data_IF_030477072850
#
_entry.id   IF_030477072850
#
_cell.length_a   1.000
_cell.length_b   1.000
_cell.length_c   1.000
_cell.angle_alpha   90.00
_cell.angle_beta   90.00
_cell.angle_gamma   90.00
#
_symmetry.space_group_name_H-M   'P 1'
#
loop_
_entity.id
_entity.type
_entity.pdbx_description
1 polymer ?
#
# COMPACT_ATOMS: atom_id res chain seq x y z
N UNK A 1 13.47 23.15 12.92
CA UNK A 1 12.46 21.96 13.02
C UNK A 1 11.35 21.85 12.47
N UNK A 2 11.46 20.12 11.81
CA UNK A 2 10.35 19.30 11.31
C UNK A 2 11.54 18.19 10.31
N UNK A 3 11.79 17.02 11.43
CA UNK A 3 12.49 15.79 10.61
C UNK A 3 11.54 14.93 11.05
N UNK A 4 10.50 14.99 11.79
CA UNK A 4 9.69 13.97 12.48
C UNK A 4 9.39 12.73 11.29
N UNK A 5 9.24 13.13 10.14
CA UNK A 5 8.88 12.94 9.16
C UNK A 5 9.53 11.58 8.84
N UNK A 6 10.77 12.00 8.19
CA UNK A 6 11.85 11.32 7.63
C UNK A 6 12.53 10.39 8.60
N UNK A 7 12.76 10.96 10.01
CA UNK A 7 13.52 9.69 11.36
C UNK A 7 12.00 8.76 11.46
N UNK A 8 10.99 9.15 11.11
CA UNK A 8 10.00 7.95 11.52
C UNK A 8 9.53 6.91 10.63
N UNK A 9 10.02 7.47 9.45
CA UNK A 9 9.83 6.65 7.69
C UNK A 9 11.30 5.54 8.06
N UNK A 10 12.70 6.12 8.78
CA UNK A 10 13.92 5.48 9.10
C UNK A 10 13.90 5.05 10.02
N UNK A 11 13.17 4.87 10.64
CA UNK A 11 12.93 4.34 12.22
C UNK A 11 11.78 3.01 12.14
N UNK A 12 11.04 3.13 10.87
CA UNK A 12 10.12 1.84 10.87
C UNK A 12 10.76 1.40 9.77
N UNK A 13 11.80 1.58 8.88
CA UNK A 13 12.80 1.12 8.17
C UNK A 13 13.20 0.04 8.71
N UNK A 14 14.24 0.88 10.27
CA UNK A 14 15.42 0.21 11.14
C UNK A 14 14.78 -0.95 11.69
N UNK A 15 13.11 -1.14 12.15
CA UNK A 15 12.53 -1.81 12.89
C UNK A 15 12.44 -3.30 11.82
N UNK A 16 11.86 -2.65 11.00
CA UNK A 16 11.74 -3.72 9.50
C UNK A 16 13.12 -4.04 9.37
N UNK A 17 14.08 -3.60 9.27
CA UNK A 17 15.51 -3.59 8.98
C UNK A 17 16.47 -5.03 9.84
N UNK A 18 16.27 -4.52 11.32
CA UNK A 18 16.04 -5.40 12.54
C UNK A 18 15.68 -7.25 12.35
N UNK A 19 14.86 -7.25 11.64
CA UNK A 19 13.77 -8.31 11.53
C UNK A 19 15.32 -9.22 10.30
N UNK A 20 15.69 -8.22 9.49
CA UNK A 20 16.50 -8.86 8.31
C UNK A 20 18.02 -8.75 8.50
N UNK A 21 18.65 -9.37 9.65
CA UNK A 21 19.97 -9.70 9.96
C UNK A 21 20.91 -10.11 8.83
N UNK A 22 20.50 -9.99 7.33
CA UNK A 22 21.75 -10.68 6.12
C UNK A 22 21.24 -9.98 5.02
N UNK A 23 22.64 -9.39 4.49
CA UNK A 23 22.75 -9.06 3.08
C UNK A 23 22.63 -10.30 2.46
N UNK A 24 21.38 -10.24 1.25
CA UNK A 24 21.52 -11.04 -0.19
C UNK A 24 22.12 -10.32 -1.19
N UNK A 25 23.50 -10.47 -1.93
CA UNK A 25 23.52 -12.07 -2.43
C UNK A 25 22.56 -13.41 -3.32
N UNK A 26 22.32 -12.79 -4.26
CA UNK A 26 21.50 -13.12 -5.09
C UNK A 26 21.29 -14.48 -4.45
N UNK A 27 20.94 -15.49 -3.94
CA UNK A 27 20.07 -16.70 -4.19
C UNK A 27 18.96 -16.83 -4.61
N UNK A 28 18.70 -18.10 -5.55
CA UNK A 28 17.16 -18.48 -6.15
C UNK A 28 16.09 -18.56 -5.50
N UNK A 29 16.46 -18.42 -3.97
CA UNK A 29 15.58 -19.14 -2.81
C UNK A 29 14.91 -18.35 -1.68
N UNK A 30 14.80 -16.84 -2.22
CA UNK A 30 14.24 -15.71 -1.51
C UNK A 30 12.71 -16.20 -1.83
N UNK A 31 11.72 -16.28 -1.69
CA UNK A 31 10.21 -15.95 -1.82
C UNK A 31 9.65 -15.09 -2.91
N UNK A 32 9.18 -14.62 -3.53
CA UNK A 32 8.80 -13.48 -4.27
C UNK A 32 7.99 -12.93 -3.23
N UNK A 33 8.56 -11.40 -3.68
CA UNK A 33 7.90 -10.30 -2.89
C UNK A 33 6.20 -10.40 -3.04
N UNK A 34 5.82 -9.95 -1.57
CA UNK A 34 3.74 -10.01 -2.00
C UNK A 34 3.53 -8.64 -2.46
N UNK A 35 2.90 -8.15 -3.01
CA UNK A 35 2.80 -7.37 -4.26
C UNK A 35 1.00 -6.72 -3.31
N UNK A 36 0.93 -5.87 -2.71
CA UNK A 36 0.36 -4.81 -2.10
C UNK A 36 -0.47 -3.76 -3.30
N UNK A 37 -1.46 -3.42 -3.49
CA UNK A 37 -1.64 -2.64 -4.18
C UNK A 37 -3.07 -1.68 -3.41
N UNK A 38 -2.84 -0.51 -3.22
CA UNK A 38 -3.36 0.66 -2.30
C UNK A 38 -4.33 0.95 -3.64
N UNK A 39 -5.54 1.39 -3.16
CA UNK A 39 -6.55 2.08 -3.75
C UNK A 39 -7.48 3.03 -2.96
N UNK A 40 -7.47 3.82 -3.95
CA UNK A 40 -8.45 5.19 -3.44
C UNK A 40 -9.09 6.34 -4.73
N UNK A 41 -9.42 6.78 -4.53
CA UNK A 41 -10.12 7.69 -5.62
C UNK A 41 -9.34 8.56 -6.72
N UNK A 42 -8.71 9.94 -5.96
CA UNK A 42 -7.87 10.66 -6.91
C UNK A 42 -6.23 9.93 -6.58
N UNK A 43 -5.62 8.95 -6.12
CA UNK A 43 -4.51 9.23 -6.06
C UNK A 43 -3.43 10.18 -5.41
N UNK A 44 -4.05 10.85 -4.49
CA UNK A 44 -3.13 12.26 -4.39
C UNK A 44 -2.77 12.03 -2.93
N UNK A 45 -3.32 11.51 -2.00
CA UNK A 45 -3.28 11.68 -0.37
C UNK A 45 -3.17 10.53 0.05
N UNK A 46 -4.34 9.58 0.89
CA UNK A 46 -3.67 8.29 1.17
C UNK A 46 -3.56 7.01 0.80
N UNK A 47 -4.00 6.84 -0.24
CA UNK A 47 -2.82 5.72 -1.55
C UNK A 47 -1.28 5.88 -1.63
N UNK A 48 -1.10 7.34 -2.04
CA UNK A 48 0.04 7.31 -2.24
C UNK A 48 1.23 7.41 -0.82
N UNK A 49 0.72 7.77 0.24
CA UNK A 49 1.13 7.68 1.22
C UNK A 49 1.28 6.21 1.68
N UNK A 50 0.06 5.48 2.15
CA UNK A 50 0.60 3.51 2.13
C UNK A 50 1.79 3.21 1.63
N UNK A 51 1.64 3.37 0.29
CA UNK A 51 2.94 2.86 -0.95
C UNK A 51 4.00 3.59 -0.08
N UNK A 52 4.37 5.24 0.10
CA UNK A 52 5.31 5.45 1.06
C UNK A 52 6.30 4.75 2.02
N UNK A 53 5.11 4.64 2.65
CA UNK A 53 5.11 3.70 4.03
C UNK A 53 5.60 2.36 3.86
N UNK A 54 5.24 1.19 2.55
CA UNK A 54 6.17 0.46 2.53
C UNK A 54 7.06 -0.10 1.95
N UNK A 55 7.51 1.21 1.14
CA UNK A 55 9.03 1.43 0.54
C UNK A 55 9.94 1.07 0.57
N UNK A 56 10.54 0.09 0.54
CA UNK A 56 12.06 -0.06 1.49
C UNK A 56 11.75 -1.02 2.39
N UNK A 57 10.34 -1.91 2.37
CA UNK A 57 10.20 -2.98 3.61
C UNK A 57 11.05 -4.37 2.54
N UNK A 58 11.47 -4.94 3.10
CA UNK A 58 12.21 -6.18 2.38
C UNK A 58 11.05 -7.10 2.27
N UNK A 59 10.99 -8.23 0.72
CA UNK A 59 9.73 -9.02 0.44
C UNK A 59 8.25 -8.58 0.56
N UNK A 60 8.49 -6.99 0.13
CA UNK A 60 7.06 -6.17 -0.03
C UNK A 60 7.32 -5.04 -1.19
N UNK A 61 6.41 -5.23 -2.02
CA UNK A 61 6.22 -4.48 -2.87
C UNK A 61 4.78 -4.09 -2.64
N UNK A 62 4.69 -2.74 -2.97
CA UNK A 62 3.89 -1.60 -2.91
C UNK A 62 3.39 -0.73 -3.68
N UNK A 63 2.56 -0.66 -4.55
CA UNK A 63 2.14 0.05 -5.22
C UNK A 63 0.57 1.31 -5.22
N UNK A 64 0.29 2.30 -5.56
CA UNK A 64 -1.02 2.58 -5.43
C UNK A 64 -1.94 3.05 -6.84
N UNK A 65 -3.04 3.22 -6.81
CA UNK A 65 -4.07 3.55 -7.78
C UNK A 65 -5.60 4.56 -7.66
N UNK A 66 -5.72 4.87 -8.67
CA UNK A 66 -7.11 5.50 -8.16
C UNK A 66 -8.05 4.88 -9.10
N UNK A 67 -9.36 5.27 -8.13
CA UNK A 67 -10.57 4.57 -9.09
C UNK A 67 -11.32 5.47 -9.96
N UNK A 68 -10.84 6.72 -9.90
CA UNK A 68 -11.15 7.78 -10.73
C UNK A 68 -10.03 7.69 -12.35
N UNK A 69 -10.96 7.94 -13.61
CA UNK A 69 -9.89 7.62 -14.71
C UNK A 69 -9.46 9.73 -14.52
N UNK A 70 -9.01 10.53 -13.62
CA UNK A 70 -8.80 11.18 -13.51
C UNK A 70 -7.35 11.46 -12.81
N UNK A 71 -7.50 10.28 -11.99
CA UNK A 71 -6.12 9.76 -10.89
C UNK A 71 -4.59 10.37 -11.84
N UNK A 72 -3.91 10.68 -10.97
CA UNK A 72 -2.47 10.50 -11.06
C UNK A 72 -1.75 9.47 -11.39
N UNK A 73 -2.48 8.06 -11.31
CA UNK A 73 -2.09 6.67 -11.86
C UNK A 73 -3.92 6.16 -11.79
N UNK A 74 -4.41 6.29 -12.96
CA UNK A 74 -5.49 5.39 -12.44
C UNK A 74 -5.69 3.53 -12.65
N UNK A 75 -6.78 3.19 -11.73
CA UNK A 75 -6.39 1.65 -11.22
C UNK A 75 -6.94 0.93 -12.58
N UNK A 76 -5.77 0.36 -13.45
CA UNK A 76 -6.25 -0.68 -14.55
C UNK A 76 -6.04 -2.02 -14.55
N UNK A 77 -6.64 -2.75 -15.22
CA UNK A 77 -6.50 -4.44 -14.73
C UNK A 77 -5.17 -4.92 -14.64
N UNK A 78 -4.09 -4.50 -15.17
CA UNK A 78 -2.42 -4.84 -15.10
C UNK A 78 -2.21 -4.80 -14.06
N UNK A 79 -2.42 -3.50 -13.26
CA UNK A 79 -2.59 -3.46 -11.58
C UNK A 79 -3.15 -4.91 -10.96
N UNK A 80 -4.38 -4.57 -10.87
CA UNK A 80 -5.14 -5.42 -10.64
C UNK A 80 -4.66 -6.65 -10.63
N UNK A 81 -3.76 -7.35 -11.19
CA UNK A 81 -2.80 -8.28 -11.92
C UNK A 81 -2.10 -9.01 -11.41
N UNK A 82 -0.95 -7.97 -10.99
CA UNK A 82 -0.16 -8.01 -10.42
C UNK A 82 0.19 -7.93 -9.19
N UNK A 83 -1.12 -7.72 -8.67
CA UNK A 83 -1.28 -7.33 -6.93
C UNK A 83 -1.51 -8.49 -6.56
N UNK A 84 -0.94 -9.20 -5.48
CA UNK A 84 -1.47 -10.64 -4.63
C UNK A 84 -2.79 -9.93 -3.81
N UNK A 85 -2.48 -8.83 -3.42
CA UNK A 85 -3.76 -8.54 -2.60
C UNK A 85 -4.01 -6.46 -2.86
N UNK A 86 -5.71 -6.48 -2.89
CA UNK A 86 -5.98 -4.95 -3.31
C UNK A 86 -6.34 -4.50 -2.21
N UNK A 87 -6.02 -3.50 -1.78
CA UNK A 87 -6.14 -2.78 -0.31
C UNK A 87 -7.06 -1.32 -0.57
N UNK A 88 -8.43 -1.05 -0.37
CA UNK A 88 -8.99 -0.16 -0.80
C UNK A 88 -9.12 1.15 0.62
N UNK A 89 -8.73 1.79 0.48
CA UNK A 89 -9.50 3.44 1.66
C UNK A 89 -10.79 2.91 2.45
N UNK A 90 -11.99 2.80 1.09
CA UNK A 90 -13.05 2.77 1.65
C UNK A 90 -13.69 1.63 0.81
N UNK A 91 -15.16 1.49 1.74
CA UNK A 91 -16.47 0.72 0.80
C UNK A 91 -17.18 1.10 -0.73
N UNK A 92 -16.99 2.79 -1.18
CA UNK A 92 -17.01 2.63 -2.07
C UNK A 92 -15.98 2.54 -3.22
N UNK A 93 -14.50 2.58 -2.45
CA UNK A 93 -13.86 2.54 -3.80
C UNK A 93 -13.77 0.42 -4.10
N UNK A 94 -13.80 -0.41 -2.86
CA UNK A 94 -14.53 -1.69 -3.18
C UNK A 94 -15.37 -2.18 -4.31
N UNK A 95 -16.54 -1.22 -3.95
CA UNK A 95 -17.67 -1.39 -4.50
C UNK A 95 -17.53 -0.86 -6.41
N UNK A 96 -16.26 0.16 -6.17
CA UNK A 96 -16.33 0.44 -7.84
C UNK A 96 -15.19 -0.75 -8.40
N UNK A 97 -14.09 -0.92 -7.99
CA UNK A 97 -13.47 -2.30 -8.19
C UNK A 97 -14.35 -3.38 -8.94
N UNK A 98 -15.06 -3.57 -7.70
CA UNK A 98 -15.45 -5.07 -8.28
C UNK A 98 -16.61 -4.69 -9.27
N UNK A 99 -17.00 -3.38 -9.23
CA UNK A 99 -18.07 -3.01 -10.60
C UNK A 99 -17.10 -3.94 -11.91
N UNK A 100 -15.69 -2.58 -12.19
CA UNK A 100 -14.84 -2.54 -13.09
C UNK A 100 -14.07 -3.32 -13.37
N UNK A 101 -13.31 -3.83 -12.37
CA UNK A 101 -12.88 -5.39 -12.38
C UNK A 101 -13.13 -6.63 -12.01
N UNK A 102 -14.32 -7.19 -12.03
CA UNK A 102 -15.11 -8.38 -11.65
C UNK A 102 -14.76 -9.31 -11.96
N UNK A 103 -14.04 -9.27 -12.93
CA UNK A 103 -12.94 -11.17 -13.49
C UNK A 103 -11.94 -11.07 -13.44
N UNK A 104 -11.01 -9.86 -13.16
CA UNK A 104 -9.59 -9.92 -12.70
C UNK A 104 -9.72 -9.75 -11.19
N UNK A 105 -10.38 -9.74 -10.17
CA UNK A 105 -10.34 -9.60 -9.06
C UNK A 105 -10.75 -11.02 -8.28
N UNK A 106 -11.47 -11.89 -9.24
CA UNK A 106 -11.90 -13.43 -8.75
C UNK A 106 -11.42 -14.48 -7.94
N UNK A 107 -10.87 -14.77 -7.30
CA UNK A 107 -10.02 -15.24 -6.26
C UNK A 107 -9.22 -14.36 -5.79
N UNK A 108 -9.06 -13.13 -5.87
CA UNK A 108 -7.73 -12.32 -5.02
C UNK A 108 -8.61 -11.84 -3.25
N UNK A 109 -7.85 -11.71 -2.72
CA UNK A 109 -7.89 -11.05 -1.42
C UNK A 109 -8.25 -9.17 -1.69
N UNK A 110 -9.14 -8.48 -1.22
CA UNK A 110 -9.86 -7.31 -1.14
C UNK A 110 -9.76 -7.09 -0.23
N UNK A 111 -9.38 -6.22 0.87
CA UNK A 111 -9.28 -5.32 2.09
C UNK A 111 -9.90 -4.22 1.63
N UNK A 112 -10.70 -3.23 2.93
CA UNK A 112 -11.09 -2.40 2.96
C UNK A 112 -10.39 -1.43 4.53
N UNK A 113 -9.54 -0.61 4.57
CA UNK A 113 -8.93 0.12 5.56
C UNK A 113 -10.62 1.04 6.13
N UNK A 114 -11.20 1.51 5.37
CA UNK A 114 -12.25 2.52 5.93
C UNK A 114 -11.53 3.52 6.53
N UNK A 115 -10.60 4.03 6.18
CA UNK A 115 -9.58 5.09 6.81
C UNK A 115 -10.72 6.67 5.66
N UNK A 116 -11.18 7.33 6.16
CA UNK A 116 -12.10 8.38 5.57
C UNK A 116 -11.56 9.45 4.94
N UNK A 117 -11.74 10.51 3.86
CA UNK A 117 -11.39 11.20 2.66
C UNK A 117 -10.61 12.16 3.87
N UNK A 118 -10.84 12.53 4.44
CA UNK A 118 -10.55 13.78 5.46
C UNK A 118 -9.05 14.18 5.99
N UNK A 119 -7.89 13.09 5.01
CA UNK A 119 -6.40 13.77 5.35
C UNK A 119 -5.76 14.08 4.31
N UNK A 120 -4.97 14.86 4.49
CA UNK A 120 -4.02 15.05 3.47
C UNK A 120 -2.84 14.43 3.65
N UNK A 121 -1.98 14.78 2.42
CA UNK A 121 -0.83 13.59 1.98
C UNK A 121 0.06 14.07 3.34
N UNK A 122 0.92 12.54 3.58
CA UNK A 122 1.80 12.19 5.15
C UNK A 122 1.35 13.42 6.23
N UNK A 123 0.43 13.18 6.53
CA UNK A 123 -0.76 14.17 7.40
C UNK A 123 -0.28 12.69 8.89
N UNK A 124 0.08 13.10 10.11
CA UNK A 124 0.74 12.08 10.99
C UNK A 124 -0.01 11.38 11.49
N UNK A 125 -1.59 11.95 11.57
CA UNK A 125 -2.84 11.17 12.27
C UNK A 125 -3.01 9.55 10.96
N UNK A 126 -2.92 10.33 9.61
CA UNK A 126 -3.30 9.22 8.31
C UNK A 126 -2.48 8.28 8.42
N UNK A 127 -0.43 8.53 8.82
CA UNK A 127 0.71 7.60 9.10
C UNK A 127 0.21 6.68 9.75
N UNK A 128 -0.34 7.17 11.20
CA UNK A 128 -0.06 6.48 12.23
C UNK A 128 -1.31 5.18 11.92
N UNK A 129 -2.45 5.61 11.60
CA UNK A 129 -3.70 4.94 11.68
C UNK A 129 -3.07 3.74 10.31
N UNK A 130 -2.60 4.27 9.16
CA UNK A 130 -1.91 3.54 8.04
C UNK A 130 -1.17 2.25 8.82
N UNK A 131 0.23 2.79 10.06
CA UNK A 131 0.71 1.89 10.58
C UNK A 131 0.05 1.04 11.07
N UNK A 132 -1.21 1.02 12.01
CA UNK A 132 -1.93 0.61 13.07
C UNK A 132 -2.51 -0.91 11.84
N UNK A 133 -2.91 -0.44 10.93
CA UNK A 133 -4.17 -1.21 10.13
C UNK A 133 -2.73 -2.42 9.12
N UNK A 134 -1.46 -1.16 8.82
CA UNK A 134 -1.22 -2.31 7.92
C UNK A 134 -0.06 -3.39 8.21
N UNK A 135 0.12 -2.99 9.96
CA UNK A 135 1.09 -3.81 10.96
C UNK A 135 0.77 -5.92 10.33
N UNK A 136 -0.66 -6.09 10.36
CA UNK A 136 -1.35 -7.23 9.45
C UNK A 136 -0.59 -7.97 8.71
N UNK A 137 0.10 -6.95 7.34
CA UNK A 137 0.57 -7.33 5.71
C UNK A 137 1.86 -7.22 6.05
N UNK A 138 2.80 -5.90 7.05
CA UNK A 138 4.12 -5.54 6.93
C UNK A 138 4.79 -6.18 8.29
N UNK A 139 4.45 -6.73 9.31
CA UNK A 139 4.97 -7.41 10.54
C UNK A 139 4.31 -9.00 10.52
#
# INVERSE_FOLDING_TARGET
MTSFGEDLIAAMKEALADAEGRSVMNDASTPPPKRLLFVCSQNRLRSPTAEALCQGIAGIEATSAGTNNDAEQPLTGDLIEWADIVIAMERAHRNRINAKFRSQMKGKPLFVLGIPDDYDYMQPELVELLKVRLKRWIG
#
